data_IF_570011140764
#
_entry.id   IF_570011140764
#
_cell.length_a   1.000
_cell.length_b   1.000
_cell.length_c   1.000
_cell.angle_alpha   90.00
_cell.angle_beta   90.00
_cell.angle_gamma   90.00
#
_symmetry.space_group_name_H-M   'P 1'
#
loop_
_entity.id
_entity.type
_entity.pdbx_description
1 polymer ?
#
# COMPACT_ATOMS: atom_id res chain seq x y z
N UNK A 1 -29.46 9.81 0.75
CA UNK A 1 -28.24 9.47 1.49
C UNK A 1 -26.92 8.56 1.57
N UNK A 2 -27.53 7.39 0.70
CA UNK A 2 -26.22 6.00 0.66
C UNK A 2 -25.21 6.71 0.13
N UNK A 3 -25.40 7.12 -1.43
CA UNK A 3 -25.30 7.72 -2.37
C UNK A 3 -23.52 8.87 -1.88
N UNK A 4 -24.27 9.60 -1.31
CA UNK A 4 -23.76 10.61 -0.48
C UNK A 4 -22.40 10.18 0.28
N UNK A 5 -22.57 9.21 0.98
CA UNK A 5 -21.97 8.71 2.24
C UNK A 5 -20.81 8.08 1.34
N UNK A 6 -21.14 7.34 0.33
CA UNK A 6 -20.29 6.56 -0.54
C UNK A 6 -19.31 7.18 -1.19
N UNK A 7 -19.80 8.44 -1.64
CA UNK A 7 -18.75 9.72 -2.66
C UNK A 7 -17.59 10.08 -1.46
N UNK A 8 -18.31 10.42 -0.14
CA UNK A 8 -17.41 10.80 1.31
C UNK A 8 -16.41 9.85 1.08
N UNK A 9 -16.92 8.86 1.51
CA UNK A 9 -15.69 7.92 1.67
C UNK A 9 -14.56 7.61 0.47
N UNK A 10 -15.14 7.39 -0.57
CA UNK A 10 -14.10 7.50 -2.01
C UNK A 10 -13.52 8.53 -1.27
N UNK A 11 -13.60 10.12 -1.48
CA UNK A 11 -12.85 10.61 -1.60
C UNK A 11 -11.64 10.80 -0.49
N UNK A 12 -12.46 10.55 1.09
CA UNK A 12 -11.22 9.88 2.07
C UNK A 12 -10.25 9.05 1.63
N UNK A 13 -11.01 7.71 1.51
CA UNK A 13 -9.68 6.69 0.87
C UNK A 13 -8.93 7.07 -0.34
N UNK A 14 -9.42 7.68 -1.49
CA UNK A 14 -8.77 8.26 -1.98
C UNK A 14 -7.45 8.97 -1.97
N UNK A 15 -7.93 9.94 -0.83
CA UNK A 15 -6.76 11.28 -0.44
C UNK A 15 -5.70 9.92 0.58
N UNK A 16 -6.34 9.64 1.77
CA UNK A 16 -5.70 9.03 2.50
C UNK A 16 -4.86 8.08 2.76
N UNK A 17 -5.22 7.07 1.24
CA UNK A 17 -4.59 5.68 0.94
C UNK A 17 -2.75 6.12 0.70
N UNK A 18 -2.49 7.16 -0.30
CA UNK A 18 -1.69 7.48 -0.43
C UNK A 18 -0.99 8.52 0.20
N UNK A 19 -1.48 9.55 0.48
CA UNK A 19 -0.89 10.70 1.72
C UNK A 19 -0.26 9.42 2.93
N UNK A 20 0.90 9.86 3.89
CA UNK A 20 1.15 9.08 4.70
C UNK A 20 0.52 9.38 5.92
N UNK A 21 -1.08 9.28 6.11
CA UNK A 21 -1.66 9.74 7.07
C UNK A 21 -2.72 8.71 8.11
N UNK A 22 -2.85 7.57 7.04
CA UNK A 22 -3.78 6.54 7.31
C UNK A 22 -5.17 6.33 7.01
N UNK A 23 -5.85 5.69 5.69
CA UNK A 23 -6.74 5.65 5.44
C UNK A 23 -7.76 4.92 5.98
N UNK A 24 -7.04 3.72 6.88
CA UNK A 24 -8.28 2.88 7.77
C UNK A 24 -8.84 4.22 8.96
N UNK A 25 -7.49 4.76 9.70
CA UNK A 25 -8.05 5.69 10.96
C UNK A 25 -8.80 6.44 10.57
N UNK A 26 -8.51 7.44 9.33
CA UNK A 26 -9.82 7.98 8.54
C UNK A 26 -10.72 7.40 8.46
N UNK A 27 -11.34 6.41 7.49
CA UNK A 27 -12.37 5.89 7.39
C UNK A 27 -13.03 5.50 8.62
N UNK A 28 -12.60 5.23 9.46
CA UNK A 28 -13.56 4.67 10.58
C UNK A 28 -13.69 5.57 11.47
N UNK A 29 -12.83 7.16 11.30
CA UNK A 29 -13.38 8.30 11.90
C UNK A 29 -14.50 8.81 11.43
N UNK A 30 -14.73 9.08 10.24
CA UNK A 30 -15.28 9.70 9.47
C UNK A 30 -16.84 8.30 9.73
N UNK A 31 -16.47 7.55 9.48
CA UNK A 31 -17.98 6.36 9.91
C UNK A 31 -18.64 6.86 10.80
N UNK A 32 -17.68 6.68 12.28
CA UNK A 32 -18.09 6.84 14.02
C UNK A 32 -18.82 8.02 14.14
N UNK A 33 -18.21 9.53 13.16
CA UNK A 33 -18.91 10.75 12.91
C UNK A 33 -20.76 10.71 12.45
N UNK A 34 -20.49 9.67 11.10
CA UNK A 34 -21.70 9.57 10.48
C UNK A 34 -22.69 8.47 11.70
N UNK A 35 -22.12 8.66 12.37
CA UNK A 35 -23.30 7.03 13.15
C UNK A 35 -23.31 5.65 12.34
N UNK A 36 -22.59 5.65 12.10
CA UNK A 36 -22.74 4.28 10.78
C UNK A 36 -21.83 3.14 11.49
N UNK A 37 -22.06 2.66 12.53
CA UNK A 37 -21.46 1.11 13.24
C UNK A 37 -21.51 0.62 12.38
N UNK A 38 -21.95 -0.28 11.53
CA UNK A 38 -22.31 -1.02 10.14
C UNK A 38 -22.10 -0.88 8.95
N UNK A 39 -20.94 0.34 8.50
CA UNK A 39 -20.78 0.55 7.36
C UNK A 39 -21.32 -0.10 6.11
N UNK A 40 -21.06 0.41 4.95
CA UNK A 40 -21.69 -0.06 3.97
C UNK A 40 -21.53 -1.72 3.64
N UNK A 41 -20.64 -2.35 4.55
CA UNK A 41 -20.39 -3.58 4.37
C UNK A 41 -18.41 -3.77 3.78
N UNK A 42 -18.05 -4.79 3.70
CA UNK A 42 -16.96 -5.44 2.96
C UNK A 42 -16.67 -5.34 1.42
N UNK A 43 -17.71 -5.39 0.78
CA UNK A 43 -17.59 -4.52 -0.43
C UNK A 43 -17.48 -3.55 -0.85
N UNK A 44 -17.92 -2.60 -0.30
CA UNK A 44 -17.69 -0.88 -0.79
C UNK A 44 -16.22 -0.88 -0.03
N UNK A 45 -15.84 -1.30 0.70
CA UNK A 45 -14.07 -1.46 1.03
C UNK A 45 -13.51 -1.82 0.08
N UNK A 46 -13.52 -3.11 -0.66
CA UNK A 46 -12.85 -3.88 -1.67
C UNK A 46 -13.21 -2.49 -2.78
N UNK A 47 -14.16 -2.03 -3.24
CA UNK A 47 -14.56 -1.24 -4.07
C UNK A 47 -13.58 -0.08 -3.55
N UNK A 48 -13.45 0.43 -2.93
CA UNK A 48 -12.88 1.98 -2.69
C UNK A 48 -11.12 1.47 -2.78
N UNK A 49 -10.26 0.64 -2.61
CA UNK A 49 -9.64 -0.16 -2.49
C UNK A 49 -9.37 -0.74 -3.95
N UNK A 50 -10.20 -1.24 -4.63
CA UNK A 50 -10.18 -1.37 -6.47
C UNK A 50 -9.96 0.25 -7.01
N UNK A 51 -11.01 1.22 -6.35
CA UNK A 51 -10.35 2.89 -7.12
C UNK A 51 -8.95 3.36 -6.88
N UNK A 52 -8.54 3.04 -5.58
CA UNK A 52 -7.30 3.51 -5.84
C UNK A 52 -6.20 2.76 -6.15
N UNK A 53 -6.35 1.33 -6.32
CA UNK A 53 -5.45 0.40 -7.27
C UNK A 53 -5.50 1.05 -8.68
N UNK A 54 -6.52 1.38 -9.13
CA UNK A 54 -6.52 1.97 -10.61
C UNK A 54 -5.80 3.40 -10.42
N UNK A 55 -6.00 4.06 -9.82
CA UNK A 55 -5.06 5.35 -9.27
C UNK A 55 -3.77 4.69 -9.46
N UNK A 56 -2.98 4.00 -9.00
CA UNK A 56 -1.82 3.44 -8.92
C UNK A 56 -1.13 3.29 -10.62
N UNK A 57 -2.00 2.52 -11.14
CA UNK A 57 -2.26 1.66 -12.58
C UNK A 57 -1.76 3.02 -13.43
N UNK A 58 -2.81 4.36 -13.23
CA UNK A 58 -2.98 5.05 -14.28
C UNK A 58 -1.78 6.20 -14.35
N UNK A 59 -1.10 6.14 -12.65
CA UNK A 59 -0.23 7.08 -12.44
C UNK A 59 1.28 6.37 -13.10
N UNK A 60 1.25 5.18 -12.69
CA UNK A 60 2.11 4.55 -12.82
C UNK A 60 2.90 3.62 -14.11
N UNK A 61 1.90 4.10 -14.87
CA UNK A 61 1.45 3.14 -16.30
C UNK A 61 2.37 2.06 -17.10
N UNK A 62 3.31 3.10 -17.02
CA UNK A 62 4.78 2.90 -18.17
C UNK A 62 5.56 2.04 -16.91
N UNK A 63 5.85 2.32 -16.03
CA UNK A 63 6.52 1.39 -15.28
C UNK A 63 5.94 0.31 -14.85
N UNK A 64 4.43 0.23 -14.53
CA UNK A 64 4.26 -1.20 -14.26
C UNK A 64 3.82 -2.20 -15.23
N UNK A 65 3.85 -1.42 -16.58
CA UNK A 65 3.85 -1.99 -17.86
C UNK A 65 5.35 -2.88 -18.08
N UNK A 66 6.19 -1.92 -17.93
CA UNK A 66 7.63 -2.88 -17.74
C UNK A 66 8.04 -3.82 -17.13
N UNK A 67 7.40 -3.52 -15.84
CA UNK A 67 7.42 -4.15 -14.77
C UNK A 67 7.22 -6.02 -15.44
N UNK A 68 5.65 -5.39 -15.47
CA UNK A 68 5.02 -6.93 -15.86
C UNK A 68 5.49 -7.91 -17.43
N UNK A 69 5.93 -7.19 -18.10
CA UNK A 69 6.93 -7.50 -19.15
C UNK A 69 8.22 -8.20 -18.58
N UNK A 70 9.03 -7.74 -17.89
CA UNK A 70 10.19 -7.81 -17.21
C UNK A 70 10.03 -9.12 -16.77
N UNK A 71 8.34 -9.14 -15.78
CA UNK A 71 8.77 -10.60 -14.61
C UNK A 71 7.82 -11.66 -15.50
N UNK A 72 7.14 -11.57 -16.46
CA UNK A 72 7.05 -12.56 -17.26
C UNK A 72 8.12 -13.13 -17.80
N UNK A 73 9.18 -12.56 -18.58
CA UNK A 73 10.10 -12.68 -19.18
C UNK A 73 11.32 -13.43 -18.34
N UNK A 74 11.15 -12.89 -16.86
CA UNK A 74 12.34 -13.17 -15.94
C UNK A 74 11.86 -15.09 -15.68
N UNK A 75 10.42 -15.10 -15.54
CA UNK A 75 9.57 -16.10 -15.11
C UNK A 75 10.16 -17.22 -16.84
N UNK A 76 9.72 -16.85 -17.69
CA UNK A 76 9.90 -17.59 -18.78
C UNK A 76 11.70 -18.38 -18.92
N UNK A 77 12.86 -16.88 -18.44
CA UNK A 77 14.05 -17.59 -18.44
C UNK A 77 14.66 -18.43 -17.17
N UNK A 78 13.64 -18.48 -16.14
CA UNK A 78 13.53 -19.30 -14.77
C UNK A 78 13.62 -20.45 -15.59
N UNK A 79 11.49 -20.77 -16.39
CA UNK A 79 11.44 -22.18 -16.69
C UNK A 79 12.65 -22.69 -17.92
N UNK A 80 13.34 -21.88 -18.67
CA UNK A 80 13.96 -21.76 -19.55
C UNK A 80 15.19 -22.69 -19.21
N UNK A 81 16.08 -21.81 -17.97
CA UNK A 81 17.01 -22.50 -17.70
C UNK A 81 16.91 -23.65 -16.44
N UNK A 82 15.82 -24.16 -16.09
CA UNK A 82 15.12 -25.67 -15.15
C UNK A 82 15.09 -26.37 -16.55
N UNK A 83 14.64 -26.27 -17.70
CA UNK A 83 15.11 -27.32 -18.90
C UNK A 83 16.44 -27.25 -19.20
N UNK A 84 17.41 -26.52 -19.21
CA UNK A 84 18.32 -26.60 -19.75
C UNK A 84 19.65 -27.00 -18.94
N UNK A 85 18.93 -26.93 -17.32
CA UNK A 85 19.83 -27.70 -16.16
C UNK A 85 19.02 -29.04 -16.65
N UNK A 86 18.47 -29.87 -16.86
CA UNK A 86 17.93 -31.13 -17.25
C UNK A 86 18.54 -31.76 -18.40
N UNK A 87 18.32 -30.90 -19.39
CA UNK A 87 19.07 -30.98 -20.91
C UNK A 87 20.64 -31.47 -20.22
N UNK A 88 21.42 -30.32 -19.83
CA UNK A 88 22.48 -30.46 -19.76
C UNK A 88 23.05 -31.81 -18.56
N UNK A 89 22.09 -32.24 -17.73
CA UNK A 89 22.41 -33.33 -17.03
C UNK A 89 22.20 -34.80 -17.73
N UNK A 90 21.26 -34.60 -18.72
CA UNK A 90 21.13 -36.17 -19.63
C UNK A 90 21.90 -36.14 -20.76
N UNK A 91 22.41 -35.24 -21.38
CA UNK A 91 23.08 -35.23 -22.49
C UNK A 91 24.75 -35.05 -22.49
N UNK A 92 25.20 -34.35 -21.19
CA UNK A 92 26.34 -34.30 -20.52
C UNK A 92 26.98 -32.71 -21.54
N UNK A 93 26.17 -31.85 -22.07
CA UNK A 93 26.07 -30.78 -22.77
C UNK A 93 26.36 -29.62 -21.61
N UNK A 94 27.12 -28.46 -21.89
CA UNK A 94 27.29 -27.74 -21.11
C UNK A 94 27.15 -26.59 -21.73
N UNK A 95 25.11 -26.39 -21.67
CA UNK A 95 24.75 -25.24 -22.81
C UNK A 95 24.52 -23.75 -21.49
N UNK A 96 24.81 -22.61 -21.99
CA UNK A 96 24.98 -21.43 -21.27
C UNK A 96 23.33 -21.22 -20.24
N UNK A 97 23.18 -21.36 -19.12
CA UNK A 97 22.18 -20.18 -18.42
C UNK A 97 21.81 -18.87 -18.59
N UNK A 98 20.57 -18.41 -19.02
CA UNK A 98 20.20 -17.24 -18.85
C UNK A 98 20.28 -16.36 -17.83
N UNK A 99 20.86 -15.01 -17.62
CA UNK A 99 21.18 -14.06 -16.80
C UNK A 99 19.59 -13.94 -16.20
N UNK A 100 18.67 -14.41 -15.04
CA UNK A 100 17.72 -14.05 -14.83
C UNK A 100 17.49 -12.26 -13.90
N UNK A 101 18.43 -11.76 -13.48
CA UNK A 101 18.16 -10.15 -13.19
C UNK A 101 18.94 -9.73 -14.05
N UNK A 102 18.41 -9.60 -15.47
CA UNK A 102 19.59 -8.97 -16.67
C UNK A 102 19.47 -7.15 -16.24
N UNK A 103 18.17 -6.64 -16.01
CA UNK A 103 18.20 -5.52 -16.04
C UNK A 103 17.10 -4.79 -14.26
N UNK A 104 17.39 -3.38 -14.70
CA UNK A 104 16.95 -2.80 -13.50
C UNK A 104 15.57 -2.97 -13.26
N UNK A 105 14.90 -3.62 -13.89
CA UNK A 105 13.03 -3.66 -14.02
C UNK A 105 12.95 -5.07 -13.51
N UNK A 106 14.07 -6.34 -13.63
CA UNK A 106 13.65 -7.58 -12.99
C UNK A 106 14.05 -7.43 -11.24
N UNK A 107 15.68 -6.04 -11.72
CA UNK A 107 15.56 -6.19 -10.20
C UNK A 107 14.71 -5.65 -9.53
N UNK A 108 14.30 -4.63 -9.86
CA UNK A 108 13.02 -4.18 -8.88
C UNK A 108 12.31 -4.73 -8.97
N UNK A 109 11.30 -5.37 -9.48
CA UNK A 109 10.33 -6.62 -9.70
C UNK A 109 10.72 -7.54 -8.53
N UNK A 110 12.16 -8.16 -8.63
CA UNK A 110 12.53 -9.25 -7.75
C UNK A 110 12.59 -8.43 -5.89
N UNK A 111 13.23 -7.27 -5.98
CA UNK A 111 13.14 -6.48 -4.42
C UNK A 111 11.63 -6.38 -4.06
N UNK A 112 10.45 -5.81 -5.07
CA UNK A 112 9.45 -5.81 -4.40
C UNK A 112 8.70 -7.82 -4.20
N UNK A 113 8.64 -8.15 -4.55
CA UNK A 113 8.68 -9.85 -4.12
C UNK A 113 9.30 -9.91 -2.27
N UNK A 114 10.47 -9.42 -2.73
CA UNK A 114 11.54 -10.19 -1.76
C UNK A 114 10.53 -9.28 -0.34
N UNK A 115 10.34 -7.73 -0.67
CA UNK A 115 9.16 -6.92 0.44
C UNK A 115 8.04 -7.40 0.64
N UNK A 116 7.26 -8.26 0.15
CA UNK A 116 6.00 -9.19 0.26
C UNK A 116 6.47 -10.30 1.22
N UNK A 117 7.63 -10.94 1.32
CA UNK A 117 7.59 -12.27 2.30
C UNK A 117 7.55 -11.87 3.55
N UNK A 118 8.62 -10.82 4.64
CA UNK A 118 8.43 -10.15 5.90
C UNK A 118 6.62 -9.54 5.73
N UNK A 119 6.20 -9.18 4.95
CA UNK A 119 4.46 -8.09 4.82
C UNK A 119 3.58 -9.56 5.32
N UNK A 120 3.75 -10.52 3.82
CA UNK A 120 2.47 -11.70 4.17
C UNK A 120 3.04 -12.06 5.58
N UNK A 121 4.36 -12.23 6.27
CA UNK A 121 4.52 -13.23 7.18
C UNK A 121 4.05 -12.41 8.53
N UNK A 122 4.32 -11.24 8.49
CA UNK A 122 3.66 -10.00 9.62
C UNK A 122 1.98 -10.03 9.46
N UNK A 123 1.76 -9.74 8.13
CA UNK A 123 -0.10 -9.90 8.19
C UNK A 123 -0.39 -11.51 8.38
N UNK A 124 -0.24 -12.43 8.04
CA UNK A 124 -1.15 -13.62 8.31
C UNK A 124 -0.55 -13.59 10.02
N UNK A 125 0.58 -14.03 10.59
CA UNK A 125 0.76 -13.56 12.07
C UNK A 125 -0.07 -12.93 12.64
N UNK A 126 -0.15 -11.67 12.33
CA UNK A 126 -1.26 -10.56 13.02
C UNK A 126 -2.79 -10.48 13.19
N UNK A 127 -2.83 -11.11 12.03
CA UNK A 127 -4.23 -11.18 12.07
C UNK A 127 -5.11 -11.29 13.04
N UNK A 128 -5.16 -12.24 13.93
CA UNK A 128 -6.11 -12.11 15.20
C UNK A 128 -5.53 -10.82 16.05
N UNK A 129 -4.55 -10.60 16.62
CA UNK A 129 -4.59 -9.29 17.02
C UNK A 129 -4.77 -7.95 16.61
N UNK A 130 -4.59 -7.80 14.68
CA UNK A 130 -5.76 -6.95 14.29
C UNK A 130 -7.07 -7.07 14.47
N UNK A 131 -7.70 -8.32 14.48
CA UNK A 131 -9.08 -8.49 14.52
C UNK A 131 -9.48 -8.18 15.98
N UNK A 132 -8.73 -8.56 16.58
CA UNK A 132 -8.94 -7.75 18.05
C UNK A 132 -9.11 -6.25 18.16
N UNK A 133 -7.86 -5.98 17.56
CA UNK A 133 -8.00 -4.21 18.24
C UNK A 133 -9.05 -3.55 17.16
N UNK A 134 -9.01 -3.93 15.75
CA UNK A 134 -10.20 -3.41 15.66
C UNK A 134 -11.48 -3.07 15.48
N UNK A 135 -12.07 -3.95 16.59
CA UNK A 135 -13.37 -3.63 17.89
C UNK A 135 -12.83 -2.37 18.40
N UNK A 136 -11.61 -1.90 18.67
CA UNK A 136 -11.35 -0.76 19.27
C UNK A 136 -11.45 0.60 18.65
N UNK A 137 -12.20 1.61 19.49
CA UNK A 137 -12.71 2.77 18.55
C UNK A 137 -11.10 4.26 18.64
N UNK A 138 -10.28 3.67 20.33
CA UNK A 138 -8.95 4.05 20.67
C UNK A 138 -7.74 4.19 19.48
N UNK A 139 -7.70 2.68 18.78
CA UNK A 139 -6.62 1.90 18.16
C UNK A 139 -6.36 2.89 17.02
N UNK A 140 -7.54 3.41 16.17
CA UNK A 140 -6.85 4.08 14.90
C UNK A 140 -6.66 5.44 15.75
N UNK A 141 -6.85 5.64 16.31
CA UNK A 141 -6.00 7.25 16.90
C UNK A 141 -5.22 6.97 17.01
N UNK A 142 -4.66 6.16 17.97
CA UNK A 142 -3.45 6.58 18.61
C UNK A 142 -1.96 5.72 17.28
N UNK A 143 -3.17 5.17 16.50
CA UNK A 143 -1.99 4.82 15.24
C UNK A 143 -1.86 5.65 14.55
N UNK A 144 -2.80 6.73 14.07
CA UNK A 144 -2.71 7.71 13.40
C UNK A 144 -1.58 8.71 13.98
N UNK A 145 -1.62 9.03 15.26
CA UNK A 145 -0.57 9.85 17.05
C UNK A 145 0.89 9.03 16.28
N UNK A 146 1.12 7.77 16.32
CA UNK A 146 2.37 7.32 15.65
C UNK A 146 2.60 7.55 14.45
N UNK A 147 1.98 6.92 13.43
CA UNK A 147 2.52 7.37 12.16
C UNK A 147 3.02 8.92 12.33
N UNK A 148 2.36 9.79 12.64
CA UNK A 148 3.10 11.38 13.11
C UNK A 148 4.26 11.61 13.78
N UNK A 149 4.19 10.51 14.58
CA UNK A 149 5.81 10.50 15.41
C UNK A 149 7.06 10.30 14.50
N UNK A 150 6.31 8.74 13.68
CA UNK A 150 7.61 8.41 12.74
C UNK A 150 8.22 9.60 11.86
N UNK A 151 6.70 10.46 11.22
CA UNK A 151 7.53 11.21 10.25
C UNK A 151 7.87 12.55 10.69
N UNK A 152 7.56 12.25 11.54
CA UNK A 152 8.35 13.59 12.43
C UNK A 152 9.80 13.24 12.60
N UNK A 153 10.09 11.93 13.47
CA UNK A 153 11.58 11.88 13.47
C UNK A 153 12.03 11.73 11.60
N UNK A 154 11.65 11.35 10.89
CA UNK A 154 11.95 11.10 9.58
C UNK A 154 12.29 12.59 9.16
N UNK A 155 11.56 13.49 9.41
CA UNK A 155 11.84 14.94 8.81
C UNK A 155 12.77 15.44 9.55
N UNK A 156 12.85 15.32 10.90
CA UNK A 156 13.96 15.83 11.47
C UNK A 156 15.22 15.25 11.53
N UNK A 157 15.39 14.43 11.32
CA UNK A 157 16.14 13.27 10.85
C UNK A 157 16.87 13.82 9.61
N UNK A 158 16.46 14.32 8.62
CA UNK A 158 16.67 14.81 6.91
C UNK A 158 17.20 13.75 6.74
N UNK A 159 16.55 12.15 6.52
CA UNK A 159 17.19 10.98 6.10
C UNK A 159 16.74 10.88 5.08
N UNK A 160 17.04 10.42 3.83
CA UNK A 160 16.84 10.25 2.78
C UNK A 160 18.84 10.31 2.18
N UNK A 161 18.37 9.45 0.88
CA UNK A 161 19.66 9.50 0.12
C UNK A 161 19.66 9.69 -1.51
N UNK A 162 20.10 9.38 -2.26
CA UNK A 162 20.28 9.31 -4.06
C UNK A 162 20.19 7.71 -4.50
N UNK A 163 20.04 6.75 -3.75
CA UNK A 163 19.28 5.64 -4.11
C UNK A 163 18.70 5.33 -5.08
N UNK A 164 18.77 4.86 -5.99
CA UNK A 164 17.60 4.44 -6.95
C UNK A 164 17.20 2.93 -7.47
N UNK A 165 16.46 2.44 -7.84
CA UNK A 165 16.64 1.17 -8.04
C UNK A 165 17.42 0.14 -8.50
N UNK A 166 18.52 0.46 -9.11
CA UNK A 166 19.85 0.18 -9.24
C UNK A 166 20.86 -0.28 -7.94
N UNK A 167 20.79 0.53 -7.51
CA UNK A 167 21.68 0.76 -5.97
C UNK A 167 20.77 0.19 -4.94
N UNK A 168 19.63 -0.19 -5.03
CA UNK A 168 18.84 -0.75 -4.19
C UNK A 168 19.05 -2.22 -3.66
N UNK A 169 19.13 -2.75 -2.50
CA UNK A 169 19.77 -4.32 -2.22
C UNK A 169 18.77 -4.98 -1.66
N UNK A 170 18.63 -6.07 -1.22
CA UNK A 170 17.81 -7.21 -0.31
C UNK A 170 17.13 -7.01 0.97
N UNK A 171 18.53 -6.63 1.61
CA UNK A 171 18.45 -5.90 2.62
C UNK A 171 17.21 -5.11 3.06
N UNK A 172 17.54 -4.00 1.79
CA UNK A 172 16.50 -2.46 1.81
C UNK A 172 15.16 -3.24 1.67
N UNK A 173 14.73 -3.91 0.65
CA UNK A 173 13.78 -4.59 0.51
C UNK A 173 12.69 -5.47 1.61
N UNK A 174 13.86 -5.75 2.44
CA UNK A 174 13.30 -6.79 3.61
C UNK A 174 12.76 -5.82 4.82
N UNK A 175 13.44 -4.77 4.73
CA UNK A 175 13.14 -3.72 5.84
C UNK A 175 11.89 -2.69 5.42
N UNK A 176 12.03 -2.58 4.24
CA UNK A 176 10.89 -1.89 3.77
C UNK A 176 9.50 -2.72 3.85
N UNK A 177 9.72 -4.44 3.42
CA UNK A 177 8.55 -5.25 3.66
C UNK A 177 8.25 -5.33 5.43
N UNK A 178 8.73 -5.04 6.39
CA UNK A 178 8.97 -5.34 7.18
C UNK A 178 7.96 -4.48 8.18
N UNK A 179 8.53 -3.00 7.69
CA UNK A 179 7.59 -2.24 7.88
C UNK A 179 6.10 -2.10 7.48
N UNK A 180 5.88 -2.64 6.19
CA UNK A 180 4.84 -2.54 5.44
C UNK A 180 3.91 -3.41 6.67
N UNK A 181 4.82 -4.67 6.64
CA UNK A 181 4.02 -5.53 7.84
C UNK A 181 3.17 -4.90 8.89
N UNK A 182 3.99 -4.26 9.57
CA UNK A 182 3.61 -3.43 10.78
C UNK A 182 2.26 -2.66 10.68
N UNK A 183 2.29 -2.25 9.18
CA UNK A 183 1.35 -1.26 9.13
C UNK A 183 0.15 -1.94 9.02
N UNK A 184 -0.33 -2.98 9.13
CA UNK A 184 -1.49 -3.78 9.32
C UNK A 184 -2.37 -3.53 10.41
N UNK A 185 -1.36 -3.04 11.54
CA UNK A 185 -2.15 -2.52 12.99
C UNK A 185 -3.14 -1.08 12.70
N UNK A 186 -4.41 -0.75 13.43
CA UNK A 186 -4.92 0.03 13.13
C UNK A 186 -4.67 1.07 13.38
N UNK A 187 -4.84 2.41 12.09
CA UNK A 187 -4.29 3.71 12.22
C UNK A 187 -2.82 3.77 11.72
N UNK A 188 -2.21 2.73 11.81
CA UNK A 188 -1.14 2.71 11.03
C UNK A 188 -1.00 3.26 9.51
N UNK A 189 -0.31 4.40 8.91
CA UNK A 189 0.18 4.66 7.48
C UNK A 189 0.83 3.64 7.29
N UNK A 190 0.39 2.94 5.98
CA UNK A 190 1.28 1.63 5.12
C UNK A 190 1.84 2.86 4.34
N UNK A 191 1.97 3.56 3.46
CA UNK A 191 2.41 4.62 2.50
C UNK A 191 3.34 5.35 3.86
N UNK A 192 3.09 6.02 5.01
CA UNK A 192 3.67 6.12 5.80
C UNK A 192 4.96 5.47 6.26
N UNK A 193 4.78 4.27 6.72
CA UNK A 193 5.78 3.36 6.90
C UNK A 193 6.83 2.89 5.95
N UNK A 194 6.25 2.71 4.97
CA UNK A 194 6.86 2.10 3.57
C UNK A 194 8.23 3.41 3.24
N UNK A 195 7.33 4.54 2.95
CA UNK A 195 8.01 5.46 2.48
C UNK A 195 9.18 5.69 3.49
N UNK A 196 8.81 5.94 4.70
CA UNK A 196 10.14 6.09 6.01
C UNK A 196 11.19 5.38 5.87
N UNK A 197 10.97 3.93 5.97
CA UNK A 197 11.67 2.45 5.72
C UNK A 197 12.81 2.65 4.27
N UNK A 198 11.69 3.29 3.47
CA UNK A 198 12.77 3.53 2.08
C UNK A 198 13.86 4.52 2.49
N UNK A 199 13.44 6.08 2.84
CA UNK A 199 14.11 7.00 3.15
C UNK A 199 15.27 6.95 4.04
N UNK A 200 14.94 5.48 5.28
CA UNK A 200 16.14 5.33 6.38
C UNK A 200 16.79 4.53 5.63
N UNK A 201 16.52 3.44 4.10
CA UNK A 201 17.61 2.90 3.24
C UNK A 201 17.99 3.71 2.14
N UNK A 202 18.57 4.77 2.42
CA UNK A 202 18.65 5.94 1.97
C UNK A 202 18.48 5.78 0.59
N UNK A 203 17.46 5.90 -0.16
CA UNK A 203 16.49 6.03 -1.17
C UNK A 203 16.40 7.60 -1.39
N UNK A 204 16.00 7.74 -2.84
CA UNK A 204 16.04 9.19 -2.96
C UNK A 204 14.65 8.99 -2.86
N UNK A 205 14.40 10.26 -2.12
CA UNK A 205 12.20 10.58 -2.01
C UNK A 205 11.61 10.35 -3.13
N UNK A 206 11.69 10.77 -4.73
CA UNK A 206 10.66 10.01 -5.52
C UNK A 206 11.29 8.68 -5.61
N UNK A 207 12.33 8.38 -5.42
CA UNK A 207 11.83 6.39 -5.82
C UNK A 207 11.64 5.94 -4.29
N UNK A 208 11.65 6.42 -3.11
CA UNK A 208 11.08 6.00 -1.95
C UNK A 208 9.59 5.90 -2.00
N UNK A 209 8.75 6.75 -2.70
CA UNK A 209 7.43 6.86 -2.54
C UNK A 209 7.11 6.48 -3.99
N UNK A 210 7.71 6.07 -5.17
CA UNK A 210 7.06 5.13 -6.36
C UNK A 210 7.79 3.80 -5.84
N UNK A 211 8.71 3.36 -5.06
CA UNK A 211 8.30 1.88 -4.19
C UNK A 211 7.66 1.72 -3.45
N UNK A 212 6.90 2.67 -2.36
CA UNK A 212 6.32 2.35 -2.04
C UNK A 212 4.61 2.19 -2.50
N UNK A 213 4.27 2.95 -3.49
CA UNK A 213 2.99 2.85 -4.47
C UNK A 213 2.84 1.44 -4.84
N UNK A 214 3.91 1.13 -5.79
CA UNK A 214 4.21 -0.05 -6.50
C UNK A 214 3.84 -1.22 -5.89
N UNK A 215 5.08 -1.17 -4.61
CA UNK A 215 5.16 -2.22 -3.75
C UNK A 215 3.33 -2.42 -3.02
N UNK A 216 2.21 -1.41 -2.76
CA UNK A 216 1.28 -1.04 -2.60
C UNK A 216 0.56 -2.40 -3.49
N UNK A 217 0.20 -2.40 -4.94
CA UNK A 217 -0.39 -3.46 -5.92
C UNK A 217 -0.47 -4.69 -5.37
N UNK A 218 0.76 -5.32 -4.82
CA UNK A 218 0.74 -7.09 -4.30
C UNK A 218 -0.40 -7.04 -3.15
N UNK A 219 0.51 -5.81 -2.26
CA UNK A 219 -0.40 -6.08 -0.77
C UNK A 219 -2.10 -5.64 -0.89
N UNK A 220 -2.63 -4.61 -1.53
CA UNK A 220 -3.75 -4.37 -1.52
C UNK A 220 -4.37 -5.89 -2.65
N UNK A 221 -3.84 -6.43 -3.78
CA UNK A 221 -4.38 -7.73 -4.15
C UNK A 221 -4.49 -8.73 -3.36
N UNK A 222 -3.72 -8.67 -2.10
CA UNK A 222 -3.43 -9.70 -1.30
C UNK A 222 -4.44 -9.31 -0.29
N UNK A 223 -4.83 -8.82 -0.02
CA UNK A 223 -6.15 -7.99 1.06
C UNK A 223 -7.47 -8.60 0.42
N UNK A 224 -7.03 -8.06 -0.64
CA UNK A 224 -8.53 -8.51 -1.75
C UNK A 224 -9.04 -9.46 -1.91
N UNK A 225 -8.21 -10.58 -1.88
CA UNK A 225 -8.06 -12.08 -1.80
C UNK A 225 -8.84 -12.36 -0.95
N UNK A 226 -8.34 -11.90 0.52
CA UNK A 226 -8.20 -12.20 2.03
C UNK A 226 -10.29 -11.82 2.30
N UNK A 227 -10.37 -10.72 1.87
CA UNK A 227 -11.62 -10.28 1.90
C UNK A 227 -12.96 -10.85 1.14
N UNK A 228 -12.46 -11.30 -0.07
CA UNK A 228 -13.41 -12.43 -1.14
C UNK A 228 -13.99 -13.33 -0.17
N UNK A 229 -13.24 -13.80 0.85
CA UNK A 229 -13.43 -14.87 1.78
C UNK A 229 -14.86 -14.71 2.37
N UNK A 230 -15.19 -13.35 2.75
CA UNK A 230 -15.85 -13.16 3.58
C UNK A 230 -17.31 -12.29 3.15
N UNK A 231 -17.58 -12.39 1.93
CA UNK A 231 -18.71 -12.41 0.91
C UNK A 231 -19.72 -13.03 1.40
N UNK A 232 -20.24 -12.77 2.25
CA UNK A 232 -21.95 -12.82 2.82
C UNK A 232 -22.75 -12.22 2.16
N UNK A 233 -23.95 -13.06 1.53
CA UNK A 233 -25.38 -12.70 0.66
C UNK A 233 -25.59 -11.44 1.20
N UNK A 234 -25.04 -9.99 1.35
CA UNK A 234 -25.58 -9.05 1.69
C UNK A 234 -26.89 -8.75 0.25
N UNK A 235 -27.60 -8.07 0.41
CA UNK A 235 -28.68 -7.69 -0.16
C UNK A 235 -28.21 -6.76 -1.30
N UNK A 236 -27.46 -7.05 -1.99
CA UNK A 236 -27.08 -6.51 -3.33
C UNK A 236 -28.42 -6.03 -4.26
N UNK A 237 -28.35 -4.35 -4.10
CA UNK A 237 -29.83 -3.95 -4.97
C UNK A 237 -28.95 -3.35 -6.62
N UNK A 238 -29.16 -3.65 -7.88
CA UNK A 238 -28.67 -2.54 -8.42
C UNK A 238 -28.26 -1.59 -8.65
N UNK A 239 -28.83 -0.66 -7.63
CA UNK A 239 -28.28 0.94 -7.18
C UNK A 239 -27.44 0.85 -6.15
N UNK A 240 -27.18 -0.17 -5.79
CA UNK A 240 -26.05 -0.18 -4.46
C UNK A 240 -25.05 -0.59 -5.43
N UNK A 241 -25.23 -1.19 -6.43
CA UNK A 241 -24.19 -1.84 -7.28
C UNK A 241 -23.32 -0.92 -8.22
N UNK A 242 -24.40 0.17 -8.68
CA UNK A 242 -24.15 1.41 -9.07
C UNK A 242 -23.42 2.38 -8.15
N UNK A 243 -23.80 2.88 -7.25
CA UNK A 243 -23.53 3.33 -6.21
C UNK A 243 -21.76 3.20 -5.71
N UNK A 244 -21.10 1.61 -5.57
CA UNK A 244 -20.02 1.27 -5.32
C UNK A 244 -19.39 1.57 -6.49
N UNK A 245 -19.77 1.51 -7.64
CA UNK A 245 -18.93 1.65 -9.06
C UNK A 245 -18.66 2.98 -9.24
N UNK A 246 -19.71 4.36 -8.62
CA UNK A 246 -19.05 5.35 -9.18
C UNK A 246 -18.65 6.10 -7.84
N UNK A 247 -18.58 5.17 -6.37
CA UNK A 247 -17.27 5.42 -5.56
C UNK A 247 -16.17 5.23 -5.90
N UNK A 248 -15.68 4.12 -6.48
CA UNK A 248 -14.43 3.24 -6.86
C UNK A 248 -13.92 4.02 -8.01
N UNK A 249 -15.10 4.71 -9.08
CA UNK A 249 -14.44 5.72 -10.10
C UNK A 249 -13.86 6.99 -9.41
N UNK A 250 -14.57 7.52 -8.45
CA UNK A 250 -14.49 8.69 -7.50
C UNK A 250 -12.97 8.58 -6.53
N UNK A 251 -12.82 7.47 -5.88
CA UNK A 251 -11.45 6.90 -4.99
C UNK A 251 -10.26 6.90 -6.34
N UNK A 252 -10.36 6.62 -7.61
CA UNK A 252 -9.27 6.25 -8.53
C UNK A 252 -8.95 7.61 -9.18
N UNK A 253 -9.89 8.65 -9.14
CA UNK A 253 -9.48 10.17 -9.86
C UNK A 253 -8.60 11.19 -8.50
N UNK A 254 -9.77 10.65 -7.14
CA UNK A 254 -9.11 11.49 -6.20
C UNK A 254 -7.75 10.95 -5.85
N UNK A 255 -8.00 9.60 -5.85
CA UNK A 255 -6.05 8.77 -5.46
C UNK A 255 -4.96 9.29 -6.47
N UNK A 256 -5.04 9.53 -8.02
CA UNK A 256 -4.11 10.31 -8.65
C UNK A 256 -4.20 11.49 -8.75
N UNK A 257 -5.08 12.04 -8.30
CA UNK A 257 -4.63 13.18 -7.91
C UNK A 257 -3.44 13.35 -6.29
N UNK A 258 -4.35 12.90 -5.66
CA UNK A 258 -3.42 12.53 -4.21
C UNK A 258 -1.80 11.86 -4.85
N UNK A 259 -1.65 10.84 -5.22
CA UNK A 259 -0.48 10.59 -5.82
C UNK A 259 0.78 11.49 -6.25
N UNK A 260 0.25 12.55 -6.95
CA UNK A 260 0.62 13.62 -7.47
C UNK A 260 1.08 14.41 -6.95
N UNK A 261 0.22 15.33 -5.89
CA UNK A 261 -0.04 15.78 -4.48
C UNK A 261 1.44 15.28 -3.82
N UNK A 262 1.89 14.27 -3.20
CA UNK A 262 2.41 13.27 -1.85
C UNK A 262 3.79 13.44 -2.60
N UNK A 263 4.02 13.05 -3.86
CA UNK A 263 5.45 13.07 -4.93
C UNK A 263 5.66 14.34 -5.04
N UNK A 264 5.22 15.91 -5.02
CA UNK A 264 5.79 16.99 -4.89
C UNK A 264 6.10 16.87 -3.67
N UNK A 265 4.92 17.31 -2.66
CA UNK A 265 5.30 17.11 -1.59
C UNK A 265 6.44 17.08 -0.72
N UNK A 266 6.74 15.37 -1.18
CA UNK A 266 7.56 14.49 -0.38
C UNK A 266 9.05 14.75 -1.12
N UNK A 267 9.13 15.25 -2.58
CA UNK A 267 9.65 15.91 -2.91
C UNK A 267 10.61 17.04 -2.36
N UNK A 268 9.74 17.64 -2.18
CA UNK A 268 10.03 19.34 -1.27
C UNK A 268 10.71 18.89 0.16
N UNK A 269 10.76 17.88 0.74
CA UNK A 269 10.91 17.45 2.06
C UNK A 269 10.20 18.00 3.12
N UNK A 270 8.74 18.18 2.94
CA UNK A 270 7.71 18.83 3.34
C UNK A 270 6.55 17.37 4.40
N UNK A 271 7.90 16.76 5.16
CA UNK A 271 7.48 15.04 6.10
C UNK A 271 6.44 15.96 7.29
N UNK A 272 7.22 16.99 7.81
CA UNK A 272 6.29 17.57 8.71
C UNK A 272 5.05 18.07 8.72
N UNK A 273 4.83 18.54 7.65
CA UNK A 273 2.85 18.61 7.71
C UNK A 273 2.30 17.30 7.44
N UNK A 274 2.62 16.50 6.79
CA UNK A 274 2.08 15.09 7.57
C UNK A 274 2.03 14.71 8.77
N UNK A 275 2.76 15.01 9.53
CA UNK A 275 3.39 15.08 10.80
C UNK A 275 2.46 15.64 11.66
N UNK A 276 1.96 17.15 11.75
CA UNK A 276 1.23 17.80 12.19
C UNK A 276 -0.28 17.72 12.42
N UNK A 277 -0.46 17.38 10.91
CA UNK A 277 -1.59 16.73 10.31
C UNK A 277 -1.94 15.20 10.93
N UNK A 278 -1.32 14.81 11.09
CA UNK A 278 -1.50 13.29 11.71
C UNK A 278 -1.83 13.57 13.46
N UNK A 279 -0.89 14.46 14.21
CA UNK A 279 -1.15 15.01 15.80
C UNK A 279 -2.25 15.55 15.56
N UNK A 280 -2.85 16.10 14.62
CA UNK A 280 -4.09 17.02 15.03
C UNK A 280 -5.67 15.76 14.64
N UNK A 281 -5.51 15.21 13.50
CA UNK A 281 -6.54 14.48 13.44
C UNK A 281 -6.76 13.25 14.04
N UNK A 282 -5.04 12.66 14.59
CA UNK A 282 -5.31 11.70 15.88
C UNK A 282 -5.86 12.12 17.08
N UNK A 283 -5.91 13.26 17.88
CA UNK A 283 -6.29 13.69 19.03
C UNK A 283 -7.97 14.24 18.66
N UNK A 284 -8.02 14.55 17.50
CA UNK A 284 -9.64 14.71 17.15
C UNK A 284 -10.12 13.45 17.23
N UNK A 285 -9.48 12.43 16.73
CA UNK A 285 -10.09 10.83 16.81
C UNK A 285 -10.58 10.55 17.74
N UNK A 286 -9.45 10.84 18.60
CA UNK A 286 -9.48 10.19 19.90
C UNK A 286 -10.41 10.83 20.94
N UNK A 287 -10.85 12.48 21.35
CA UNK A 287 -11.35 12.84 21.60
C UNK A 287 -12.96 12.56 21.22
N UNK A 288 -12.88 12.54 19.74
CA UNK A 288 -14.58 12.25 19.36
C UNK A 288 -14.79 10.21 19.92
N UNK A 289 -14.02 9.66 20.18
CA UNK A 289 -14.28 8.53 20.71
C UNK A 289 -14.71 8.71 22.36
N UNK A 290 -14.27 9.82 22.98
CA UNK A 290 -14.97 9.68 24.81
C UNK A 290 -16.26 11.02 24.86
N UNK A 291 -16.58 11.52 23.74
CA UNK A 291 -17.68 11.72 23.60
C UNK A 291 -18.92 11.62 22.84
#
# INVERSE_FOLDING_TARGET
MIVLYIILLAIVQGITEFLPVSSFGHLCFVQNILGMEHGPGVLMEVMLHLGTLAAVFMTFQKDIRRLAVESIEMFMDVIGNANLYIHNRRTGDELHYAKIISNIYRKFAVLLMVSMIPTMFLGYTARRLVAMSAASKLLPGVGILITGIILLVIDLSQVGGTKAAKDANFSNAMWIGICQGLSVFPGFSRSGMTISAGLMSGFSRTFAVKYSYILSIPAIIGALIMELGQFGSSDMTVGLGFSYVFGMIVAAVVGSLAIRACLRLVHNGKFRFFAYYCFIAGIIALIANFA
#
